data_IF_405191485571
#
_entry.id   IF_405191485571
#
_cell.length_a   1.000
_cell.length_b   1.000
_cell.length_c   1.000
_cell.angle_alpha   90.00
_cell.angle_beta   90.00
_cell.angle_gamma   90.00
#
_symmetry.space_group_name_H-M   'P 1'
#
loop_
_entity.id
_entity.type
_entity.pdbx_description
1 polymer ?
#
# COMPACT_ATOMS: atom_id res chain seq x y z
N UNK A 1 21.62 -3.33 -6.58
CA UNK A 1 21.08 -3.17 -5.12
C UNK A 1 20.00 -1.55 -5.91
N UNK A 2 19.35 -1.15 -5.21
CA UNK A 2 18.43 -0.15 -5.13
C UNK A 2 19.12 1.01 -4.07
N UNK A 3 19.80 1.94 -4.23
CA UNK A 3 19.91 3.19 -3.44
C UNK A 3 18.55 3.47 -2.23
N UNK A 4 19.51 3.25 -0.73
CA UNK A 4 19.14 3.27 0.23
C UNK A 4 17.80 4.47 0.22
N UNK A 5 16.60 4.40 0.75
CA UNK A 5 15.64 5.70 0.76
C UNK A 5 15.86 6.40 2.08
N UNK A 6 16.07 7.67 1.96
CA UNK A 6 16.34 8.68 2.65
C UNK A 6 15.46 9.89 2.56
N UNK A 7 14.40 9.91 3.72
CA UNK A 7 13.93 10.96 4.51
C UNK A 7 14.14 12.04 5.47
N UNK A 8 13.24 13.06 5.28
CA UNK A 8 13.65 14.09 6.41
C UNK A 8 13.39 13.37 7.82
N UNK A 9 13.06 12.51 7.91
CA UNK A 9 12.44 12.02 8.93
C UNK A 9 11.47 10.44 9.41
N UNK A 10 11.35 9.65 10.00
CA UNK A 10 10.53 8.48 10.17
C UNK A 10 9.57 8.45 10.50
N UNK A 11 8.31 9.71 10.17
CA UNK A 11 6.96 9.40 10.43
C UNK A 11 6.45 9.35 8.87
N UNK A 12 5.71 8.70 9.21
CA UNK A 12 4.95 8.40 7.67
C UNK A 12 3.41 8.90 7.99
N UNK A 13 2.84 9.41 7.29
CA UNK A 13 1.45 9.52 7.25
C UNK A 13 0.70 7.76 6.63
N UNK A 14 0.10 7.22 7.19
CA UNK A 14 -0.61 6.18 6.90
C UNK A 14 -1.98 6.36 5.74
N UNK A 15 -1.75 5.73 4.89
CA UNK A 15 -3.33 5.58 4.11
C UNK A 15 -4.56 5.41 4.82
N UNK A 16 -5.43 6.58 4.92
CA UNK A 16 -6.80 5.99 5.58
C UNK A 16 -7.97 6.84 4.72
N UNK A 17 -8.82 5.96 4.15
CA UNK A 17 -9.78 6.16 3.06
C UNK A 17 -10.56 7.00 3.25
N UNK A 18 -10.66 8.24 2.78
CA UNK A 18 -11.73 9.29 3.28
C UNK A 18 -11.08 10.27 4.23
N UNK A 19 -10.00 10.40 4.58
CA UNK A 19 -9.28 11.06 5.60
C UNK A 19 -8.26 11.55 4.42
N UNK A 20 -6.96 11.08 4.29
CA UNK A 20 -6.06 11.65 3.26
C UNK A 20 -6.15 12.53 1.77
N UNK A 21 -6.86 13.35 1.76
CA UNK A 21 -7.37 14.60 0.93
C UNK A 21 -5.94 15.52 0.78
N UNK A 22 -5.92 15.62 -0.23
CA UNK A 22 -4.90 16.54 -0.73
C UNK A 22 -4.47 17.59 0.51
N UNK A 23 -4.93 18.71 0.99
CA UNK A 23 -5.00 19.40 2.26
C UNK A 23 -4.54 18.74 3.45
N UNK A 24 -5.30 17.87 3.66
CA UNK A 24 -4.66 16.85 5.30
C UNK A 24 -3.35 16.50 4.59
N UNK A 25 -2.86 16.11 3.72
CA UNK A 25 -1.27 15.58 3.56
C UNK A 25 -0.32 17.08 3.12
N UNK A 26 -1.01 17.83 2.83
CA UNK A 26 0.53 19.28 2.70
C UNK A 26 0.21 19.60 4.30
N UNK A 27 -1.17 19.82 5.12
CA UNK A 27 -1.04 19.72 6.39
C UNK A 27 -0.06 19.21 7.36
N UNK A 28 -0.05 17.82 7.30
CA UNK A 28 0.74 16.80 7.79
C UNK A 28 2.47 16.75 7.37
N UNK A 29 2.32 17.47 6.14
CA UNK A 29 3.98 17.24 5.94
C UNK A 29 4.44 18.76 6.44
N UNK A 30 3.69 20.06 6.65
CA UNK A 30 4.03 21.15 7.20
C UNK A 30 4.19 20.79 8.75
N UNK A 31 3.64 20.06 9.55
CA UNK A 31 3.80 19.11 10.52
C UNK A 31 4.96 18.48 10.67
N UNK A 32 5.79 17.86 9.87
CA UNK A 32 6.96 17.53 9.95
C UNK A 32 6.61 15.90 9.79
N UNK A 33 5.72 15.70 8.93
CA UNK A 33 5.87 14.06 7.70
C UNK A 33 7.00 13.89 7.27
N UNK A 34 7.58 12.93 7.16
CA UNK A 34 8.65 12.43 6.20
C UNK A 34 7.96 11.90 4.85
N UNK A 35 7.04 11.46 4.87
CA UNK A 35 6.10 11.07 3.87
C UNK A 35 4.72 11.10 4.22
N UNK A 36 3.98 11.04 3.18
CA UNK A 36 2.19 10.98 3.18
C UNK A 36 1.88 10.22 2.09
N UNK A 37 0.99 9.37 2.45
CA UNK A 37 0.11 8.55 0.88
C UNK A 37 -1.17 9.24 1.00
N UNK A 38 -1.30 8.75 0.11
CA UNK A 38 -2.88 8.60 -0.31
C UNK A 38 -3.89 7.95 0.35
N UNK A 39 -5.15 8.11 -0.11
CA UNK A 39 -6.23 7.57 -0.29
C UNK A 39 -6.10 5.87 -1.01
N UNK A 40 -6.41 5.08 -0.35
CA UNK A 40 -6.10 4.02 -1.32
C UNK A 40 -6.55 4.19 -2.35
N UNK A 41 -6.20 4.20 -3.68
CA UNK A 41 -7.12 4.07 -4.81
C UNK A 41 -7.22 2.57 -5.59
N UNK A 42 -8.39 2.52 -5.39
CA UNK A 42 -9.07 1.35 -5.64
C UNK A 42 -8.68 1.32 -7.49
N UNK A 43 -8.20 0.37 -8.34
CA UNK A 43 -7.41 0.03 -9.58
C UNK A 43 -8.65 -0.10 -10.55
N UNK A 44 -9.77 -0.66 -10.07
CA UNK A 44 -11.02 -0.70 -11.01
C UNK A 44 -11.74 0.03 -11.22
N UNK A 45 -12.04 1.36 -9.89
CA UNK A 45 -12.74 2.29 -9.93
C UNK A 45 -11.68 3.81 -10.57
N UNK A 46 -10.45 3.37 -10.36
CA UNK A 46 -9.54 4.31 -11.67
C UNK A 46 -9.86 4.53 -12.62
N UNK A 47 -9.67 2.73 -13.21
CA UNK A 47 -9.97 2.99 -14.72
C UNK A 47 -11.40 2.83 -14.93
N UNK A 48 -12.06 2.69 -14.51
CA UNK A 48 -13.58 2.84 -14.74
C UNK A 48 -13.49 4.62 -14.61
N UNK A 49 -12.89 5.46 -14.21
CA UNK A 49 -13.09 6.76 -13.91
C UNK A 49 -12.29 7.61 -15.01
N UNK A 50 -11.13 6.74 -15.45
CA UNK A 50 -10.20 7.26 -16.52
C UNK A 50 -11.21 6.90 -17.89
N UNK A 51 -11.84 6.07 -18.14
CA UNK A 51 -13.06 5.69 -19.08
C UNK A 51 -14.14 6.83 -19.10
N UNK A 52 -14.84 7.25 -18.39
CA UNK A 52 -15.87 8.49 -18.51
C UNK A 52 -15.44 9.97 -18.51
N UNK A 53 -14.40 10.21 -17.97
CA UNK A 53 -13.85 12.04 -17.46
C UNK A 53 -12.67 11.75 -18.00
N UNK A 54 -11.51 10.74 -18.66
CA UNK A 54 -10.33 10.82 -19.20
C UNK A 54 -9.26 10.60 -17.74
N UNK A 55 -7.99 10.33 -18.61
CA UNK A 55 -6.91 10.30 -17.53
C UNK A 55 -6.79 11.35 -16.65
N UNK A 56 -6.96 12.94 -16.98
CA UNK A 56 -6.42 13.83 -15.76
C UNK A 56 -7.22 13.98 -14.96
N UNK A 57 -8.84 13.71 -15.48
CA UNK A 57 -9.81 14.53 -14.87
C UNK A 57 -9.61 13.46 -13.35
N UNK A 58 -9.47 12.05 -13.64
CA UNK A 58 -9.32 11.20 -12.48
C UNK A 58 -8.16 11.18 -11.45
N UNK A 59 -7.11 11.80 -12.18
CA UNK A 59 -6.31 11.71 -11.46
C UNK A 59 -6.45 13.05 -10.15
N UNK A 60 -7.49 13.95 -10.90
CA UNK A 60 -7.30 14.99 -10.36
C UNK A 60 -8.36 14.84 -9.05
N UNK A 61 -9.28 14.20 -9.51
CA UNK A 61 -10.42 13.64 -8.61
C UNK A 61 -10.07 12.81 -7.35
N UNK A 62 -9.14 11.47 -7.81
CA UNK A 62 -8.78 10.67 -7.03
C UNK A 62 -7.68 10.89 -6.09
N UNK A 63 -6.50 11.89 -6.56
CA UNK A 63 -5.62 11.61 -5.94
C UNK A 63 -4.92 13.04 -5.40
N UNK A 64 -5.49 14.21 -6.65
CA UNK A 64 -5.58 15.48 -6.21
C UNK A 64 -4.23 16.16 -5.95
N UNK A 65 -2.84 15.89 -6.76
CA UNK A 65 -1.70 15.46 -5.98
C UNK A 65 -1.24 17.01 -5.87
N UNK A 66 -0.69 17.30 -5.07
CA UNK A 66 0.39 18.70 -4.74
C UNK A 66 1.73 19.04 -4.60
N UNK A 67 2.66 19.61 -5.03
CA UNK A 67 3.97 19.71 -5.16
C UNK A 67 4.51 19.21 -3.67
N UNK A 68 3.71 20.41 -2.94
CA UNK A 68 4.38 20.44 -1.48
C UNK A 68 4.34 19.37 -0.50
N UNK A 69 3.38 18.07 -1.19
CA UNK A 69 3.36 16.65 -0.32
C UNK A 69 4.43 15.82 -0.33
N UNK A 70 5.57 15.94 -1.63
CA UNK A 70 6.23 14.93 -1.67
C UNK A 70 7.46 14.66 -0.38
N UNK A 71 8.05 13.60 -0.82
CA UNK A 71 7.88 12.50 -1.43
C UNK A 71 5.97 11.70 -1.01
N UNK A 72 5.56 11.83 -2.29
CA UNK A 72 3.91 11.25 -2.21
C UNK A 72 4.20 9.19 -2.29
N UNK A 73 2.93 8.83 -1.52
CA UNK A 73 2.96 7.58 -1.52
C UNK A 73 1.80 7.36 -2.50
N UNK A 74 1.52 6.67 -3.70
CA UNK A 74 0.52 6.53 -3.92
C UNK A 74 -0.19 4.97 -3.50
N UNK A 75 -1.20 4.56 -3.15
CA UNK A 75 -1.28 3.12 -2.25
C UNK A 75 -2.40 2.64 -3.22
N UNK A 76 -2.20 1.64 -4.13
CA UNK A 76 -2.80 1.08 -5.11
C UNK A 76 -3.71 0.18 -4.02
N UNK A 77 -5.16 -1.01 -4.70
CA UNK A 77 -5.86 -1.85 -4.72
C UNK A 77 -6.60 -2.35 -5.19
N UNK A 78 -6.80 -3.41 -5.43
CA UNK A 78 -7.20 -4.32 -6.48
C UNK A 78 -6.69 -5.73 -6.13
N UNK A 79 -7.71 -6.94 -7.25
CA UNK A 79 -7.61 -7.97 -7.73
C UNK A 79 -6.68 -8.16 -8.99
N UNK A 80 -7.55 -7.15 -9.62
CA UNK A 80 -7.60 -7.51 -11.56
C UNK A 80 -5.71 -6.87 -11.72
N UNK A 81 -4.77 -7.55 -12.27
CA UNK A 81 -3.49 -7.22 -12.57
C UNK A 81 -3.84 -6.08 -13.69
N UNK A 82 -4.81 -6.45 -14.78
CA UNK A 82 -4.69 -5.32 -15.93
C UNK A 82 -5.10 -4.12 -15.35
N UNK A 83 -5.60 -3.82 -14.52
CA UNK A 83 -6.22 -2.77 -13.94
C UNK A 83 -4.92 -1.93 -12.80
N UNK A 84 -4.94 -2.81 -12.25
CA UNK A 84 -3.26 -2.49 -11.49
C UNK A 84 -2.11 -2.20 -12.51
N UNK A 85 -1.92 -2.84 -13.24
CA UNK A 85 -1.01 -2.34 -14.24
C UNK A 85 -1.38 -1.09 -14.99
N UNK A 86 -2.42 -0.61 -15.65
CA UNK A 86 -3.18 0.00 -15.93
C UNK A 86 -2.83 1.51 -14.96
N UNK A 87 -3.34 1.68 -13.68
CA UNK A 87 -2.78 2.84 -12.42
C UNK A 87 -1.68 2.80 -12.29
N UNK A 88 -0.99 2.01 -12.29
CA UNK A 88 0.61 2.12 -12.42
C UNK A 88 1.09 2.93 -13.39
N UNK A 89 1.01 2.89 -14.66
CA UNK A 89 1.21 3.21 -15.97
C UNK A 89 0.76 4.97 -15.85
N UNK A 90 -0.38 5.61 -15.47
CA UNK A 90 -0.95 6.27 -15.73
C UNK A 90 -0.52 7.78 -14.02
N UNK A 91 -0.09 6.66 -13.06
CA UNK A 91 0.04 7.45 -11.86
C UNK A 91 1.62 7.25 -11.62
N UNK A 92 2.40 6.99 -12.89
CA UNK A 92 3.69 6.89 -12.68
C UNK A 92 4.46 8.52 -12.28
N UNK A 93 4.33 9.38 -12.82
CA UNK A 93 4.65 10.75 -13.35
C UNK A 93 4.22 11.33 -11.34
N UNK A 94 3.07 11.20 -11.04
CA UNK A 94 2.44 11.33 -10.05
C UNK A 94 2.85 10.74 -8.40
N UNK A 95 3.29 8.99 -8.83
CA UNK A 95 3.89 9.01 -7.82
C UNK A 95 5.36 8.72 -7.20
N UNK A 96 6.15 9.26 -6.62
CA UNK A 96 7.24 9.29 -5.95
C UNK A 96 7.59 7.66 -5.35
N UNK A 97 6.59 6.94 -4.81
CA UNK A 97 6.74 5.97 -4.18
C UNK A 97 5.15 5.32 -4.82
N UNK A 98 5.44 3.91 -5.14
CA UNK A 98 4.44 3.49 -5.23
C UNK A 98 3.96 2.22 -3.99
N UNK A 99 2.64 1.77 -3.46
CA UNK A 99 2.25 0.93 -2.71
C UNK A 99 0.97 0.51 -2.58
N UNK A 100 1.23 -1.12 -2.43
CA UNK A 100 0.46 -2.44 -2.46
C UNK A 100 -0.75 -2.51 -1.32
N UNK A 101 -1.99 -2.61 -1.61
CA UNK A 101 -2.96 -2.50 0.15
C UNK A 101 -2.76 -4.06 -0.22
N UNK A 102 -2.64 -5.20 0.83
CA UNK A 102 -2.86 -6.45 1.36
C UNK A 102 -3.41 -6.01 2.71
N UNK A 103 -4.27 -5.13 3.15
CA UNK A 103 -4.77 -4.91 4.61
C UNK A 103 -5.94 -4.77 5.13
N UNK A 104 -6.53 -4.17 4.08
CA UNK A 104 -7.96 -3.61 3.71
C UNK A 104 -9.05 -4.91 3.82
N UNK A 105 -9.91 -4.82 5.46
CA UNK A 105 -10.74 -5.69 5.84
C UNK A 105 -11.98 -5.65 5.14
N UNK A 106 -12.42 -4.72 4.63
CA UNK A 106 -13.40 -4.22 3.78
C UNK A 106 -14.13 -5.10 2.75
N UNK A 107 -15.40 -5.12 2.84
CA UNK A 107 -16.37 -5.98 2.03
C UNK A 107 -16.00 -5.85 0.18
N UNK A 108 -16.26 -4.64 -0.44
CA UNK A 108 -15.77 -4.45 -1.43
C UNK A 108 -14.30 -4.63 -2.02
N UNK A 109 -13.59 -4.78 -1.21
CA UNK A 109 -11.65 -4.84 -1.33
C UNK A 109 -11.79 -6.74 -1.38
N UNK A 110 -12.49 -6.97 -0.49
CA UNK A 110 -12.40 -8.42 -0.44
C UNK A 110 -13.43 -8.84 -1.50
N UNK A 111 -14.42 -8.64 -2.08
CA UNK A 111 -15.01 -8.76 -3.30
C UNK A 111 -14.37 -8.99 -4.56
N UNK A 112 -13.83 -7.89 -4.52
CA UNK A 112 -12.61 -7.79 -5.75
C UNK A 112 -10.94 -8.85 -5.40
N UNK A 113 -11.13 -9.48 -4.83
CA UNK A 113 -9.75 -10.40 -4.26
C UNK A 113 -8.96 -9.74 -3.97
N UNK A 114 -8.90 -8.53 -3.27
CA UNK A 114 -7.58 -7.62 -3.02
C UNK A 114 -8.08 -7.83 -1.69
N UNK A 115 -6.59 -6.84 -0.91
CA UNK A 115 -6.57 -6.25 0.40
C UNK A 115 -5.95 -7.34 0.82
N UNK A 116 -6.28 -7.92 2.81
CA UNK A 116 -6.32 -8.83 3.43
C UNK A 116 -6.33 -10.57 2.47
N UNK A 117 -7.68 -10.55 1.80
CA UNK A 117 -8.02 -11.24 0.94
C UNK A 117 -6.79 -11.91 0.49
N UNK A 118 -5.48 -11.29 -0.29
CA UNK A 118 -4.37 -11.84 -0.84
C UNK A 118 -3.67 -12.71 0.18
N UNK A 119 -3.39 -11.97 1.21
CA UNK A 119 -2.98 -13.07 2.44
C UNK A 119 -2.91 -14.74 2.84
N UNK A 120 -4.75 -14.83 2.11
CA UNK A 120 -4.37 -15.84 2.39
C UNK A 120 -4.39 -16.72 1.02
N UNK A 121 -4.38 -16.19 -0.14
CA UNK A 121 -4.53 -16.61 -1.39
C UNK A 121 -2.62 -16.16 -1.42
N UNK A 122 -1.41 -17.04 -1.35
CA UNK A 122 -0.39 -16.67 -2.06
C UNK A 122 0.27 -16.62 -3.12
N UNK A 123 -0.22 -17.65 -4.16
CA UNK A 123 -0.03 -17.68 -5.46
C UNK A 123 -0.55 -16.67 -6.43
N UNK A 124 -1.84 -15.94 -5.67
CA UNK A 124 -2.71 -14.48 -6.43
C UNK A 124 -1.54 -13.50 -5.97
N UNK A 125 -1.38 -13.55 -4.70
CA UNK A 125 -0.52 -12.37 -4.33
C UNK A 125 1.14 -12.26 -4.65
N UNK A 126 1.72 -13.25 -5.20
CA UNK A 126 2.91 -13.40 -6.03
C UNK A 126 2.63 -12.72 -7.27
N UNK A 127 1.63 -13.29 -8.02
CA UNK A 127 1.49 -13.25 -9.87
C UNK A 127 0.92 -11.66 -9.50
N UNK A 128 0.52 -10.87 -8.69
CA UNK A 128 0.11 -9.74 -8.88
C UNK A 128 1.61 -8.59 -8.53
N UNK A 129 1.91 -8.90 -7.20
CA UNK A 129 3.51 -8.24 -6.88
C UNK A 129 4.08 -8.07 -7.85
N UNK A 130 4.86 -9.70 -8.75
CA UNK A 130 5.61 -9.72 -9.44
C UNK A 130 5.25 -8.78 -10.61
N UNK A 131 4.31 -8.90 -11.31
CA UNK A 131 3.78 -7.91 -12.23
C UNK A 131 3.85 -6.86 -11.69
N UNK A 132 3.52 -5.75 -10.89
CA UNK A 132 3.52 -4.81 -10.18
C UNK A 132 5.28 -4.46 -10.26
N UNK A 133 5.84 -5.36 -9.62
CA UNK A 133 7.48 -4.77 -9.72
C UNK A 133 7.82 -4.71 -11.06
N UNK A 134 7.58 -5.33 -12.11
CA UNK A 134 7.86 -5.84 -13.42
C UNK A 134 7.65 -4.09 -14.25
N UNK A 135 6.48 -3.55 -13.69
CA UNK A 135 5.76 -2.01 -14.41
C UNK A 135 6.30 -0.92 -13.22
N UNK A 136 6.92 -0.98 -12.24
CA UNK A 136 7.26 -0.16 -11.34
C UNK A 136 8.60 0.22 -11.14
N UNK A 137 9.21 1.27 -11.68
CA UNK A 137 10.61 1.24 -11.43
C UNK A 137 11.08 2.25 -10.64
N UNK A 138 9.88 3.09 -9.77
CA UNK A 138 10.35 3.21 -8.15
C UNK A 138 10.45 2.83 -7.52
N UNK A 139 10.75 3.35 -5.80
CA UNK A 139 10.34 2.58 -4.87
C UNK A 139 9.18 1.71 -4.88
N UNK A 140 8.80 1.11 -3.88
CA UNK A 140 7.57 -0.12 -4.09
C UNK A 140 7.61 -0.77 -2.78
N UNK A 141 6.59 -0.02 -2.39
CA UNK A 141 5.97 -0.68 -0.74
C UNK A 141 4.87 -1.47 -0.76
N UNK A 142 4.88 -2.17 0.34
CA UNK A 142 3.11 -2.80 0.82
C UNK A 142 2.51 -2.96 2.05
N UNK A 143 1.86 -2.81 2.51
CA UNK A 143 1.01 -2.50 3.47
C UNK A 143 -0.05 -4.14 3.85
N UNK A 144 0.83 -4.80 5.09
CA UNK A 144 -0.21 -5.84 5.39
C UNK A 144 -0.73 -5.71 6.61
N UNK A 145 -1.46 -6.68 6.89
CA UNK A 145 -2.44 -6.93 8.31
C UNK A 145 -1.96 -8.31 9.02
N UNK A 146 -1.36 -8.85 10.45
CA UNK A 146 -1.07 -9.87 10.98
C UNK A 146 -1.45 -11.40 10.25
N UNK A 147 -2.83 -11.43 9.23
CA UNK A 147 -3.65 -12.48 9.33
C UNK A 147 -4.96 -12.53 8.88
N UNK A 148 -5.72 -13.46 8.69
CA UNK A 148 -7.10 -13.07 8.33
C UNK A 148 -8.18 -13.30 9.75
N UNK A 149 -7.52 -13.65 10.62
CA UNK A 149 -7.57 -14.23 12.45
C UNK A 149 -6.81 -14.64 12.61
N UNK A 150 -7.10 -15.02 14.45
CA UNK A 150 -5.95 -15.50 15.44
C UNK A 150 -5.67 -17.02 15.19
N UNK A 151 -6.26 -17.75 14.20
CA UNK A 151 -6.01 -18.80 13.52
C UNK A 151 -4.97 -19.07 12.44
N UNK A 152 -5.27 -18.07 11.92
CA UNK A 152 -4.61 -17.92 10.41
C UNK A 152 -3.62 -16.68 10.36
N UNK A 153 -2.72 -16.58 11.32
CA UNK A 153 -1.44 -15.47 11.48
C UNK A 153 -0.58 -16.05 10.51
N UNK A 154 0.04 -15.09 9.40
CA UNK A 154 0.59 -15.48 8.17
C UNK A 154 1.65 -14.12 7.74
N UNK A 155 1.78 -12.99 8.59
CA UNK A 155 2.46 -12.31 8.33
C UNK A 155 3.86 -12.47 8.27
N UNK A 156 4.54 -13.35 8.33
CA UNK A 156 5.93 -13.28 8.24
C UNK A 156 6.15 -14.43 7.08
N UNK A 157 5.26 -15.30 6.91
CA UNK A 157 5.55 -15.83 4.95
C UNK A 157 4.72 -15.34 4.03
N UNK A 158 3.88 -14.17 4.24
CA UNK A 158 3.48 -12.93 3.49
C UNK A 158 4.80 -12.04 3.39
N UNK A 159 5.37 -12.03 4.36
CA UNK A 159 6.21 -10.49 4.50
C UNK A 159 7.96 -11.31 3.43
N UNK A 160 7.87 -12.45 3.65
CA UNK A 160 9.38 -13.03 3.00
C UNK A 160 8.90 -13.16 1.73
N UNK A 161 7.48 -13.62 1.08
CA UNK A 161 7.45 -13.25 -0.20
C UNK A 161 7.22 -12.20 -0.98
N UNK A 162 6.91 -11.35 -0.19
CA UNK A 162 6.94 -10.14 -0.99
C UNK A 162 8.35 -9.20 -0.97
N UNK A 163 9.13 -9.59 -0.02
CA UNK A 163 10.24 -9.31 -0.39
C UNK A 163 11.21 -10.01 -1.40
N UNK A 164 11.18 -11.17 -1.84
CA UNK A 164 11.78 -12.29 -2.82
C UNK A 164 11.20 -11.54 -4.17
N UNK A 165 9.87 -11.28 -3.82
CA UNK A 165 8.90 -10.54 -5.52
C UNK A 165 9.56 -8.95 -5.89
N UNK A 166 10.22 -8.60 -4.86
CA UNK A 166 10.86 -7.25 -5.10
C UNK A 166 11.04 -5.92 -4.61
N UNK A 167 9.92 -6.30 -3.39
CA UNK A 167 9.13 -4.90 -2.71
C UNK A 167 10.41 -4.26 -1.69
N UNK A 168 10.16 -3.25 -1.56
CA UNK A 168 11.49 -2.10 -0.84
C UNK A 168 11.53 -2.14 0.42
N UNK A 169 10.09 -2.18 1.07
CA UNK A 169 9.78 -1.87 2.32
C UNK A 169 8.20 -2.67 3.17
N UNK A 170 8.42 -2.77 3.64
CA UNK A 170 6.70 -3.37 4.39
C UNK A 170 6.21 -2.45 5.87
N UNK A 171 5.12 -1.93 5.43
CA UNK A 171 4.32 -1.97 6.37
C UNK A 171 3.27 -2.69 7.01
N UNK A 172 3.68 -2.99 8.56
CA UNK A 172 2.75 -4.26 9.44
C UNK A 172 1.62 -3.24 10.09
N UNK A 173 0.38 -3.28 10.08
CA UNK A 173 -0.45 -3.06 11.04
C UNK A 173 -0.52 -4.68 11.83
N UNK A 174 0.14 -4.66 13.07
CA UNK A 174 -0.23 -5.92 13.52
C UNK A 174 -1.27 -5.96 14.24
N UNK A 175 -2.72 -6.18 13.83
CA UNK A 175 -3.79 -6.90 13.63
C UNK A 175 -4.24 -7.49 12.43
N UNK A 176 -5.02 -8.72 12.95
CA UNK A 176 -6.29 -9.45 12.10
C UNK A 176 -7.21 -8.85 11.68
N UNK A 177 -7.92 -9.55 9.95
CA UNK A 177 -8.55 -8.58 9.72
C UNK A 177 -9.86 -8.86 10.81
N UNK A 178 -10.12 -10.01 11.63
CA UNK A 178 -11.30 -10.12 12.21
C UNK A 178 -11.18 -8.48 13.15
N UNK A 179 -9.86 -8.32 13.98
CA UNK A 179 -9.87 -7.24 15.04
C UNK A 179 -10.04 -6.06 14.14
N UNK A 180 -10.32 -5.42 13.03
CA UNK A 180 -10.06 -3.93 12.77
C UNK A 180 -9.26 -3.19 13.18
N UNK A 181 -9.99 -2.27 14.32
CA UNK A 181 -9.36 -1.64 15.16
C UNK A 181 -9.24 -1.81 16.51
N UNK A 182 -10.18 -2.89 16.90
CA UNK A 182 -10.15 -3.31 18.07
C UNK A 182 -9.45 -4.05 18.86
N UNK A 183 -8.97 -4.50 19.95
CA UNK A 183 -7.74 -5.37 20.60
C UNK A 183 -6.58 -5.01 20.73
N UNK A 184 -5.78 -5.60 21.15
CA UNK A 184 -4.72 -4.95 20.92
C UNK A 184 -3.60 -5.31 20.00
N UNK A 185 -2.79 -4.36 19.38
CA UNK A 185 -1.92 -4.45 18.66
C UNK A 185 -0.76 -5.53 18.88
N UNK A 186 0.14 -6.46 18.06
CA UNK A 186 0.74 -7.56 18.63
C UNK A 186 2.18 -7.30 18.13
N UNK A 187 2.65 -6.25 19.41
CA UNK A 187 4.28 -5.88 19.22
C UNK A 187 5.18 -6.94 18.66
N UNK A 188 4.97 -8.20 19.10
CA UNK A 188 6.31 -9.36 19.16
C UNK A 188 5.64 -9.83 17.32
N UNK A 189 4.94 -9.86 17.30
CA UNK A 189 4.76 -10.15 15.56
C UNK A 189 5.47 -9.36 14.89
N UNK A 190 5.58 -8.15 14.91
CA UNK A 190 6.52 -7.00 14.29
C UNK A 190 7.02 -6.79 14.45
N UNK A 191 8.18 -7.85 15.63
CA UNK A 191 9.70 -8.32 16.27
C UNK A 191 10.10 -9.12 14.87
N UNK A 192 9.27 -10.14 14.83
CA UNK A 192 9.29 -11.26 14.14
C UNK A 192 10.04 -11.12 12.49
N UNK A 193 8.56 -9.75 12.40
CA UNK A 193 8.52 -9.77 10.63
C UNK A 193 9.79 -8.97 10.15
N UNK A 194 10.58 -7.92 11.62
CA UNK A 194 11.69 -7.36 11.22
C UNK A 194 12.77 -8.32 11.09
N UNK A 195 12.97 -9.39 12.35
CA UNK A 195 13.96 -9.91 11.87
C UNK A 195 14.11 -10.58 10.89
N UNK A 196 12.94 -11.15 10.03
CA UNK A 196 12.65 -11.98 9.37
C UNK A 196 13.41 -11.08 7.64
N UNK A 197 12.95 -10.31 7.62
CA UNK A 197 13.45 -9.39 6.60
C UNK A 197 14.60 -8.39 6.60
N UNK A 198 14.92 -8.17 5.09
CA UNK A 198 16.35 -7.76 5.18
C UNK A 198 15.92 -6.12 4.59
N UNK A 199 14.81 -6.24 4.29
CA UNK A 199 14.10 -4.55 3.79
C UNK A 199 13.52 -3.64 5.19
N UNK A 200 13.59 -2.64 4.91
CA UNK A 200 12.74 -1.94 6.25
C UNK A 200 11.50 -2.54 6.34
N UNK A 201 10.78 -1.92 7.56
CA UNK A 201 9.90 -2.56 8.04
C UNK A 201 9.13 -1.26 9.13
N UNK A 202 8.13 -0.76 8.49
CA UNK A 202 7.26 0.16 9.04
C UNK A 202 6.38 0.07 9.93
N UNK A 203 6.03 0.52 11.46
CA UNK A 203 5.26 0.08 12.14
C UNK A 203 3.91 0.88 11.85
N UNK A 204 2.58 0.25 11.51
CA UNK A 204 1.72 0.82 11.78
C UNK A 204 0.45 0.46 12.80
#
# INVERSE_FOLDING_TARGET
MREPLTFQNPFFLAPMEAVNCASFRVLCKRRGAGVVYTDMIDCDVFKEKCDEQGVLQAIKLLVNPQEEERPLVVQLGGGNIDNILFAIKHLHDVADIFDFNIGCPLGYMLGKKGGVYLQKHPDQLEKIIRAMRSAITKPFFCKIRSGWDDTSINAVEVALLLEQCGVDALAIHPRTRKQRAQGRADWQLVRKVKEALSIPVILS
#
